data_IF_116874871627
#
_entry.id   IF_116874871627
#
_cell.length_a   1.000
_cell.length_b   1.000
_cell.length_c   1.000
_cell.angle_alpha   90.00
_cell.angle_beta   90.00
_cell.angle_gamma   90.00
#
_symmetry.space_group_name_H-M   'P 1'
#
loop_
_entity.id
_entity.type
_entity.pdbx_description
1 polymer ?
#
# COMPACT_ATOMS: atom_id res chain seq x y z
N UNK A 1 7.41 -29.01 8.78
CA UNK A 1 8.60 -29.23 7.96
C UNK A 1 8.93 -28.27 7.03
N UNK A 2 8.05 -27.65 6.02
CA UNK A 2 8.55 -27.05 5.09
C UNK A 2 8.00 -25.74 5.25
N UNK A 3 6.84 -25.15 6.06
CA UNK A 3 7.27 -24.02 6.57
C UNK A 3 8.25 -23.58 7.86
N UNK A 4 8.66 -24.41 8.01
CA UNK A 4 9.58 -23.61 9.42
C UNK A 4 11.01 -23.70 8.65
N UNK A 5 11.40 -24.38 7.78
CA UNK A 5 12.47 -24.06 6.86
C UNK A 5 12.76 -22.58 6.35
N UNK A 6 11.52 -22.42 5.92
CA UNK A 6 11.00 -20.52 4.89
C UNK A 6 11.53 -19.94 6.03
N UNK A 7 10.91 -19.99 7.76
CA UNK A 7 10.87 -18.86 8.46
C UNK A 7 12.61 -18.99 9.05
N UNK A 8 13.07 -19.93 8.98
CA UNK A 8 14.77 -19.95 9.26
C UNK A 8 15.57 -19.45 8.35
N UNK A 9 15.10 -19.65 7.06
CA UNK A 9 15.43 -18.61 5.92
C UNK A 9 15.62 -17.60 5.63
N UNK A 10 14.44 -16.93 5.94
CA UNK A 10 14.08 -15.76 5.87
C UNK A 10 14.30 -14.81 6.97
N UNK A 11 14.94 -15.60 8.38
CA UNK A 11 15.22 -14.55 9.66
C UNK A 11 17.15 -14.78 9.39
N UNK A 12 17.17 -15.86 8.20
CA UNK A 12 18.87 -16.00 8.43
C UNK A 12 19.45 -14.91 7.52
N UNK A 13 18.39 -14.71 6.32
CA UNK A 13 18.78 -13.56 5.59
C UNK A 13 19.19 -12.40 5.94
N UNK A 14 17.96 -11.88 7.10
CA UNK A 14 17.69 -11.02 7.46
C UNK A 14 19.27 -10.60 8.72
N UNK A 15 19.45 -12.02 9.32
CA UNK A 15 20.63 -11.72 10.41
C UNK A 15 22.18 -11.34 9.68
N UNK A 16 22.29 -12.24 8.46
CA UNK A 16 23.52 -11.91 7.49
C UNK A 16 23.69 -10.62 6.83
N UNK A 17 22.66 -9.95 6.71
CA UNK A 17 22.48 -8.29 6.14
C UNK A 17 22.46 -7.49 7.45
N UNK A 18 22.05 -7.67 8.48
CA UNK A 18 22.21 -6.67 9.41
C UNK A 18 23.74 -6.29 9.84
N UNK A 19 24.54 -7.58 9.84
CA UNK A 19 26.00 -7.17 9.90
C UNK A 19 26.79 -6.85 8.88
N UNK A 20 25.92 -7.24 7.38
CA UNK A 20 26.75 -6.34 6.75
C UNK A 20 26.67 -4.86 6.53
N UNK A 21 25.38 -4.26 6.91
CA UNK A 21 24.83 -2.96 7.04
C UNK A 21 25.79 -2.13 8.38
N UNK A 22 26.01 -3.09 9.30
CA UNK A 22 26.33 -2.56 10.66
C UNK A 22 28.05 -2.02 10.08
N UNK A 23 29.01 -3.33 8.84
CA UNK A 23 30.36 -3.08 8.17
C UNK A 23 30.63 -2.20 7.43
N UNK A 24 29.43 -1.31 7.10
CA UNK A 24 29.28 -0.09 5.49
C UNK A 24 29.77 1.36 6.24
N UNK A 25 29.92 1.49 7.37
CA UNK A 25 29.97 2.92 8.03
C UNK A 25 31.00 3.91 7.80
N UNK A 26 31.98 2.88 7.34
CA UNK A 26 33.99 3.49 6.88
C UNK A 26 34.30 3.60 5.11
N UNK A 27 33.92 5.16 4.89
CA UNK A 27 34.77 5.49 3.98
C UNK A 27 34.90 5.29 2.33
N UNK A 28 35.12 6.17 1.55
CA UNK A 28 35.08 7.75 0.95
C UNK A 28 34.78 7.59 -0.52
N UNK A 29 34.71 9.13 -0.63
CA UNK A 29 33.76 9.46 -2.06
C UNK A 29 34.90 9.00 -3.57
N UNK A 30 33.60 8.95 -4.45
CA UNK A 30 33.69 8.73 -6.07
C UNK A 30 32.58 8.74 -6.65
N UNK A 31 33.13 9.75 -7.78
CA UNK A 31 32.00 10.24 -8.83
C UNK A 31 32.05 9.25 -9.81
N UNK A 32 30.75 9.10 -10.28
CA UNK A 32 30.34 8.37 -11.79
C UNK A 32 29.36 8.17 -12.05
N UNK A 33 28.61 8.55 -12.89
CA UNK A 33 27.01 8.76 -13.75
C UNK A 33 27.79 7.79 -14.65
N UNK A 34 26.23 7.00 -15.44
CA UNK A 34 25.86 7.11 -16.63
C UNK A 34 24.28 7.12 -16.51
N UNK A 35 24.25 7.82 -17.58
CA UNK A 35 22.84 7.73 -18.13
C UNK A 35 22.03 6.84 -18.27
N UNK A 36 20.15 6.82 -18.05
CA UNK A 36 19.33 5.99 -18.29
C UNK A 36 17.88 7.15 -18.15
N UNK A 37 17.52 6.98 -19.77
CA UNK A 37 16.36 8.20 -20.29
C UNK A 37 15.10 7.97 -19.45
N UNK A 38 14.24 9.55 -19.67
CA UNK A 38 12.84 9.28 -19.38
C UNK A 38 12.66 8.67 -19.90
N UNK A 39 11.47 8.09 -19.08
CA UNK A 39 10.03 7.92 -19.28
C UNK A 39 9.62 8.68 -18.43
N UNK A 40 9.09 9.54 -19.53
CA UNK A 40 7.88 10.31 -19.24
C UNK A 40 6.37 9.93 -19.43
N UNK A 41 6.46 9.71 -18.12
CA UNK A 41 4.47 9.57 -17.85
C UNK A 41 4.00 10.94 -18.04
N UNK A 42 3.13 10.79 -19.35
CA UNK A 42 2.37 11.70 -19.86
C UNK A 42 1.06 11.52 -19.17
N UNK A 43 0.76 12.37 -18.04
CA UNK A 43 -0.51 12.49 -17.52
C UNK A 43 -1.43 12.90 -18.75
N UNK A 44 -2.65 12.34 -18.82
CA UNK A 44 -3.82 12.86 -19.44
C UNK A 44 -5.14 12.03 -18.53
N UNK A 45 -5.73 12.90 -18.23
CA UNK A 45 -6.82 12.96 -17.61
C UNK A 45 -8.19 13.30 -18.65
N UNK A 46 -8.98 12.70 -18.37
CA UNK A 46 -10.78 12.96 -19.09
C UNK A 46 -10.32 13.71 -20.54
N UNK A 47 -10.84 12.43 -21.51
CA UNK A 47 -11.67 12.87 -22.41
C UNK A 47 -12.25 11.85 -23.30
N UNK A 48 -13.73 11.88 -23.29
CA UNK A 48 -15.10 11.20 -23.68
C UNK A 48 -14.86 11.67 -25.53
N UNK A 49 -15.11 10.14 -26.04
CA UNK A 49 -16.02 10.29 -27.50
C UNK A 49 -14.68 10.07 -28.54
N UNK A 50 -15.04 9.13 -29.57
CA UNK A 50 -14.15 8.96 -30.70
C UNK A 50 -12.84 8.34 -31.25
N UNK A 51 -13.29 6.65 -31.21
CA UNK A 51 -12.41 6.18 -32.38
C UNK A 51 -13.26 5.31 -33.04
N UNK A 52 -13.00 5.57 -34.16
CA UNK A 52 -13.49 5.20 -35.54
C UNK A 52 -12.35 3.76 -35.74
N UNK A 53 -13.60 2.84 -36.18
CA UNK A 53 -13.55 1.92 -37.10
C UNK A 53 -11.83 1.00 -37.32
N UNK A 54 -11.99 -0.53 -37.20
CA UNK A 54 -12.44 -1.14 -38.27
C UNK A 54 -12.23 -3.06 -37.94
N UNK A 55 -12.56 -3.64 -38.98
CA UNK A 55 -12.97 -4.85 -39.01
C UNK A 55 -11.94 -5.85 -39.20
N UNK A 56 -12.73 -6.65 -38.60
CA UNK A 56 -12.35 -8.45 -39.08
C UNK A 56 -10.98 -9.42 -39.26
N UNK A 57 -11.07 -10.18 -37.95
CA UNK A 57 -11.17 -11.85 -38.97
C UNK A 57 -9.64 -12.50 -38.98
N UNK A 58 -9.52 -13.66 -38.58
CA UNK A 58 -8.34 -14.30 -38.11
C UNK A 58 -8.10 -16.14 -37.82
N UNK A 59 -8.92 -16.93 -37.08
CA UNK A 59 -8.86 -18.21 -36.94
C UNK A 59 -7.42 -18.57 -37.03
N UNK A 60 -6.71 -19.37 -35.95
CA UNK A 60 -6.25 -20.68 -35.95
C UNK A 60 -5.47 -21.47 -34.67
N UNK A 61 -5.27 -22.47 -34.50
CA UNK A 61 -5.43 -23.52 -33.33
C UNK A 61 -4.07 -23.66 -32.43
N UNK A 62 -4.27 -23.70 -30.86
CA UNK A 62 -3.51 -24.72 -30.49
C UNK A 62 -2.96 -24.75 -28.90
N UNK A 63 -3.65 -25.51 -28.54
CA UNK A 63 -2.91 -26.53 -27.19
C UNK A 63 -2.54 -25.70 -25.59
N UNK A 64 -3.30 -26.57 -24.42
CA UNK A 64 -3.32 -25.31 -23.62
C UNK A 64 -1.98 -25.17 -22.41
N UNK A 65 -1.79 -23.66 -22.10
CA UNK A 65 -0.92 -23.64 -21.29
C UNK A 65 -1.67 -23.33 -19.83
N UNK A 66 -1.66 -23.79 -18.45
CA UNK A 66 -1.78 -23.66 -17.08
C UNK A 66 -2.64 -22.29 -17.07
N UNK A 67 -3.43 -21.99 -16.70
CA UNK A 67 -4.29 -21.10 -16.58
C UNK A 67 -3.74 -20.50 -14.75
N UNK A 68 -2.89 -19.27 -14.69
CA UNK A 68 -2.47 -18.60 -13.75
C UNK A 68 -3.53 -17.74 -13.21
N UNK A 69 -4.34 -18.06 -12.75
CA UNK A 69 -5.54 -17.31 -12.52
C UNK A 69 -5.05 -16.14 -11.35
N UNK A 70 -4.45 -15.56 -12.42
CA UNK A 70 -4.57 -13.50 -11.26
C UNK A 70 -5.91 -13.18 -10.47
N UNK A 71 -5.67 -14.12 -9.24
CA UNK A 71 -7.32 -13.93 -8.74
C UNK A 71 -7.74 -12.50 -8.26
N UNK A 72 -8.43 -11.85 -9.10
CA UNK A 72 -8.82 -10.84 -9.29
C UNK A 72 -9.47 -10.44 -7.38
N UNK A 73 -9.10 -10.11 -6.70
CA UNK A 73 -9.48 -8.94 -5.93
C UNK A 73 -10.39 -8.13 -6.42
N UNK A 74 -12.27 -8.80 -6.66
CA UNK A 74 -13.24 -7.89 -6.22
C UNK A 74 -12.98 -6.78 -5.59
N UNK A 75 -12.16 -5.37 -6.55
CA UNK A 75 -12.82 -3.92 -5.84
C UNK A 75 -13.71 -3.89 -6.56
N UNK A 76 -14.88 -4.11 -5.77
CA UNK A 76 -16.39 -3.76 -6.23
C UNK A 76 -15.78 -2.17 -6.21
N UNK A 77 -16.12 -1.81 -7.16
CA UNK A 77 -15.75 -0.55 -8.27
C UNK A 77 -17.11 0.08 -7.72
N UNK A 78 -17.84 0.33 -6.31
CA UNK A 78 -18.53 1.58 -6.11
C UNK A 78 -17.57 2.96 -5.98
N UNK A 79 -17.45 3.41 -6.60
CA UNK A 79 -16.71 5.29 -6.59
C UNK A 79 -17.86 6.11 -5.78
N UNK A 80 -18.31 5.85 -4.41
CA UNK A 80 -19.43 6.39 -4.12
C UNK A 80 -18.14 7.86 -3.75
N UNK A 81 -19.38 9.06 -4.42
CA UNK A 81 -18.87 10.29 -4.02
C UNK A 81 -18.72 10.86 -2.63
N UNK A 82 -18.19 11.04 -2.19
CA UNK A 82 -18.55 11.21 -0.32
C UNK A 82 -18.89 12.88 -0.22
N UNK A 83 -20.23 12.39 0.60
CA UNK A 83 -20.98 14.21 0.60
C UNK A 83 -20.02 15.04 1.47
N UNK A 84 -20.01 15.79 1.26
CA UNK A 84 -19.84 17.42 1.94
C UNK A 84 -19.52 17.24 3.60
N UNK A 85 -20.55 16.96 4.41
CA UNK A 85 -20.39 16.29 5.09
C UNK A 85 -19.66 15.72 5.98
N UNK A 86 -19.73 14.34 4.69
CA UNK A 86 -18.59 13.06 5.37
C UNK A 86 -17.43 13.50 5.22
N UNK A 87 -16.51 14.54 3.97
CA UNK A 87 -15.65 15.26 3.63
C UNK A 87 -15.32 16.30 5.33
N UNK A 88 -16.32 16.62 5.54
CA UNK A 88 -15.74 18.10 6.43
C UNK A 88 -15.40 17.07 7.96
N UNK A 89 -16.23 16.14 7.90
CA UNK A 89 -15.72 15.12 9.55
C UNK A 89 -14.69 14.48 9.37
N UNK A 90 -13.59 14.47 7.92
CA UNK A 90 -12.59 13.42 8.40
C UNK A 90 -11.79 14.90 8.47
N UNK A 91 -11.72 15.90 8.67
CA UNK A 91 -10.91 16.76 9.08
C UNK A 91 -10.85 17.53 10.60
N UNK A 92 -12.00 17.04 11.45
CA UNK A 92 -12.34 16.56 12.70
C UNK A 92 -11.36 15.24 13.29
N UNK A 93 -11.55 14.07 12.54
CA UNK A 93 -11.52 12.76 12.57
C UNK A 93 -10.61 12.10 11.88
N UNK A 94 -9.53 11.59 11.83
CA UNK A 94 -8.84 10.59 11.25
C UNK A 94 -9.62 9.61 10.92
N UNK A 95 -10.03 8.65 12.16
CA UNK A 95 -10.71 7.46 11.88
C UNK A 95 -12.10 7.50 10.98
N UNK A 96 -12.42 8.44 10.96
CA UNK A 96 -13.79 8.78 9.88
C UNK A 96 -13.27 8.57 8.50
N UNK A 97 -12.27 9.57 8.26
CA UNK A 97 -11.29 9.58 6.45
C UNK A 97 -10.92 7.69 6.32
N UNK A 98 -10.24 7.45 7.48
CA UNK A 98 -9.78 6.22 7.53
C UNK A 98 -10.68 4.96 7.69
N UNK A 99 -11.87 4.81 7.95
CA UNK A 99 -13.39 4.39 7.69
C UNK A 99 -14.01 3.97 6.61
N UNK A 100 -13.71 5.32 5.71
CA UNK A 100 -14.30 5.72 4.26
C UNK A 100 -13.56 4.91 3.45
N UNK A 101 -14.24 4.32 2.23
CA UNK A 101 -13.51 4.06 1.00
C UNK A 101 -12.70 5.10 0.24
N UNK A 102 -13.77 6.05 0.23
CA UNK A 102 -13.62 7.39 -0.64
C UNK A 102 -12.14 8.41 -0.11
N UNK A 103 -12.34 8.33 1.73
CA UNK A 103 -11.22 8.90 2.19
C UNK A 103 -10.07 8.20 2.18
N UNK A 104 -9.69 6.94 2.19
CA UNK A 104 -8.79 6.19 2.30
C UNK A 104 -8.05 6.12 0.64
N UNK A 105 -9.05 5.90 -0.10
CA UNK A 105 -8.38 6.48 -1.66
C UNK A 105 -7.80 7.45 -2.31
N UNK A 106 -8.52 8.95 -1.76
CA UNK A 106 -8.01 10.20 -1.10
C UNK A 106 -6.48 10.29 -1.04
N UNK A 107 -6.64 9.64 0.52
CA UNK A 107 -5.26 9.77 1.44
C UNK A 107 -4.38 9.06 0.26
N UNK A 108 -4.65 7.88 0.18
CA UNK A 108 -3.47 7.31 -0.97
C UNK A 108 -3.21 8.53 -1.85
N UNK A 109 -3.64 8.64 -2.46
CA UNK A 109 -3.56 9.82 -3.65
C UNK A 109 -2.63 10.73 -3.37
N UNK A 110 -2.41 10.86 -1.97
CA UNK A 110 -2.35 12.26 -1.60
C UNK A 110 -0.41 11.48 -0.97
N UNK A 111 -0.47 10.35 -0.53
CA UNK A 111 0.34 9.88 0.47
C UNK A 111 1.75 8.97 -1.31
N UNK A 112 0.94 8.86 -2.35
CA UNK A 112 1.58 8.65 -3.91
C UNK A 112 2.89 10.04 -4.08
N UNK A 113 2.00 10.87 -3.79
CA UNK A 113 2.60 12.29 -4.44
C UNK A 113 3.81 12.66 -3.45
N UNK A 114 3.70 12.21 -1.50
CA UNK A 114 4.93 11.92 -0.97
C UNK A 114 5.71 10.47 -0.87
N UNK A 115 5.56 9.93 -1.37
CA UNK A 115 6.24 8.78 -1.46
C UNK A 115 5.69 8.03 -0.36
N UNK A 116 4.99 7.85 0.08
CA UNK A 116 4.39 7.54 1.49
C UNK A 116 3.34 6.29 1.27
N UNK A 117 2.79 5.85 0.41
CA UNK A 117 1.93 4.88 0.39
C UNK A 117 1.58 3.46 0.69
N UNK A 118 2.96 3.37 1.18
CA UNK A 118 3.08 1.95 1.54
C UNK A 118 2.65 1.63 3.42
N UNK A 119 2.40 2.85 4.27
CA UNK A 119 2.55 3.10 5.33
C UNK A 119 0.80 2.82 5.24
N UNK A 120 -0.01 3.47 4.48
CA UNK A 120 -1.80 3.12 4.39
C UNK A 120 -2.23 1.11 3.70
N UNK A 121 -1.11 1.06 3.05
CA UNK A 121 -1.30 0.12 2.28
C UNK A 121 -1.01 -0.91 3.55
N UNK A 122 -0.35 -1.34 4.19
CA UNK A 122 0.75 -2.06 4.84
C UNK A 122 -0.69 -1.89 6.31
N UNK A 123 -1.37 -0.75 6.68
CA UNK A 123 -2.10 -0.71 7.78
C UNK A 123 -3.41 -1.20 7.20
N UNK A 124 -4.09 -1.12 5.85
CA UNK A 124 -5.04 -1.85 5.78
C UNK A 124 -4.72 -3.67 5.28
N UNK A 125 -3.51 -3.73 4.88
CA UNK A 125 -3.16 -5.37 4.85
C UNK A 125 -3.15 -5.87 6.53
N UNK A 126 -2.99 -5.08 7.60
CA UNK A 126 -3.47 -5.58 8.86
C UNK A 126 -4.52 -5.43 9.38
N UNK A 127 -5.71 -5.04 8.63
CA UNK A 127 -7.15 -5.03 8.92
C UNK A 127 -7.41 -6.04 8.50
N UNK A 128 -7.33 -6.95 7.00
CA UNK A 128 -7.95 -7.50 6.04
C UNK A 128 -7.38 -8.68 7.11
N UNK A 129 -5.93 -9.04 7.20
CA UNK A 129 -5.56 -9.90 8.21
C UNK A 129 -6.42 -10.19 9.65
N UNK A 130 -6.94 -9.17 10.14
CA UNK A 130 -7.68 -9.46 11.47
C UNK A 130 -8.68 -9.64 11.05
N UNK A 131 -9.61 -9.47 10.52
CA UNK A 131 -10.80 -9.97 9.90
C UNK A 131 -11.04 -11.41 9.15
N UNK A 132 -9.65 -12.06 8.86
CA UNK A 132 -9.82 -13.55 8.64
C UNK A 132 -9.62 -14.52 9.59
N UNK A 133 -10.72 -15.27 9.42
CA UNK A 133 -10.98 -16.38 10.55
C UNK A 133 -10.29 -18.05 9.81
N UNK A 134 -9.84 -18.36 8.78
CA UNK A 134 -9.61 -19.14 8.41
C UNK A 134 -7.91 -19.10 8.37
N UNK A 135 -7.24 -20.43 9.70
CA UNK A 135 -5.84 -20.43 10.46
C UNK A 135 -5.15 -20.56 8.90
N UNK A 136 -5.23 -21.57 7.93
CA UNK A 136 -4.37 -21.22 6.61
C UNK A 136 -4.01 -20.14 6.31
N UNK A 137 -5.43 -19.30 6.01
CA UNK A 137 -5.31 -17.59 5.41
C UNK A 137 -4.78 -16.65 5.86
N UNK A 138 -4.68 -16.67 7.29
CA UNK A 138 -4.01 -15.70 7.95
C UNK A 138 -2.75 -16.44 8.00
N UNK A 139 -2.12 -17.33 8.08
CA UNK A 139 -0.52 -18.05 8.03
C UNK A 139 -0.21 -17.35 6.32
N UNK A 140 -0.70 -17.19 5.65
CA UNK A 140 -0.40 -16.97 4.56
C UNK A 140 -0.26 -15.32 4.27
N UNK A 141 -1.41 -14.62 4.79
CA UNK A 141 -1.53 -13.15 4.52
C UNK A 141 -0.47 -12.59 5.59
N UNK A 142 -0.07 -13.19 6.60
CA UNK A 142 0.85 -12.69 7.48
C UNK A 142 2.09 -12.76 6.98
N UNK A 143 2.29 -14.01 6.32
CA UNK A 143 3.68 -14.05 5.73
C UNK A 143 3.71 -12.98 4.53
N UNK A 144 2.93 -12.88 3.70
CA UNK A 144 3.08 -11.86 2.67
C UNK A 144 3.07 -10.57 3.44
N UNK A 145 2.26 -10.16 4.32
CA UNK A 145 2.86 -8.88 5.05
C UNK A 145 3.77 -8.32 5.51
N UNK A 146 4.66 -9.86 6.02
CA UNK A 146 6.03 -9.81 6.30
C UNK A 146 6.85 -9.30 5.35
N UNK A 147 7.11 -10.08 3.89
CA UNK A 147 7.65 -9.74 3.17
C UNK A 147 7.12 -8.64 2.51
N UNK A 148 5.88 -8.28 2.36
CA UNK A 148 5.99 -6.74 1.77
C UNK A 148 6.16 -5.30 2.37
N UNK A 149 6.03 -5.37 3.65
CA UNK A 149 6.00 -4.65 4.27
C UNK A 149 6.92 -4.14 5.57
N UNK A 150 7.66 -5.72 6.41
CA UNK A 150 7.82 -5.66 7.50
C UNK A 150 9.58 -5.91 6.98
N UNK A 151 9.87 -6.70 5.90
CA UNK A 151 11.10 -7.33 5.59
C UNK A 151 12.54 -5.85 5.01
N UNK A 152 13.64 -6.21 5.78
CA UNK A 152 14.34 -5.01 4.54
C UNK A 152 14.94 -4.88 3.02
N UNK A 153 14.49 -5.68 3.02
CA UNK A 153 14.12 -6.53 1.11
C UNK A 153 13.67 -5.65 0.48
N UNK A 154 12.14 -5.27 1.08
CA UNK A 154 11.14 -4.95 0.20
C UNK A 154 11.39 -3.41 -0.28
N UNK A 155 10.80 -3.25 -0.88
CA UNK A 155 10.58 -1.68 -1.31
C UNK A 155 9.59 -1.21 -1.59
N UNK A 156 9.03 -1.89 -0.09
CA UNK A 156 7.57 -1.09 0.36
C UNK A 156 7.65 -0.95 1.69
N UNK A 157 8.93 -1.48 2.72
CA UNK A 157 9.29 -0.90 3.82
C UNK A 157 8.87 -0.33 4.85
N UNK A 158 7.93 -0.78 5.69
CA UNK A 158 7.43 0.64 6.20
C UNK A 158 8.52 1.08 7.41
N UNK A 159 8.57 2.17 8.09
CA UNK A 159 9.55 2.55 9.14
C UNK A 159 8.99 1.86 9.87
N UNK A 160 9.69 0.86 11.15
CA UNK A 160 8.95 0.72 11.99
C UNK A 160 10.52 0.63 13.15
N UNK A 161 10.07 0.75 14.49
CA UNK A 161 11.69 0.61 15.80
C UNK A 161 11.79 -0.55 15.81
N UNK A 162 12.86 -0.68 16.13
CA UNK A 162 13.58 -2.15 16.16
C UNK A 162 12.58 -3.27 16.87
N UNK A 163 12.44 -2.71 18.27
CA UNK A 163 11.35 -3.60 19.21
C UNK A 163 10.00 -4.27 18.74
N UNK A 164 9.73 -3.33 17.99
CA UNK A 164 8.32 -4.07 17.36
C UNK A 164 8.83 -5.19 16.42
N UNK A 165 9.33 -4.66 15.44
CA UNK A 165 10.06 -5.76 14.20
C UNK A 165 10.97 -6.88 15.05
N UNK A 166 11.28 -6.73 16.25
CA UNK A 166 11.47 -8.39 16.50
C UNK A 166 10.52 -8.89 16.99
N UNK A 167 9.51 -8.03 17.82
CA UNK A 167 8.40 -9.05 17.95
C UNK A 167 7.71 -9.44 16.51
N UNK A 168 7.62 -9.18 15.92
CA UNK A 168 6.97 -9.50 15.11
C UNK A 168 7.54 -11.00 14.01
N UNK A 169 9.33 -10.64 14.25
CA UNK A 169 10.18 -11.78 13.57
C UNK A 169 9.88 -12.66 14.92
N UNK A 170 9.90 -12.45 15.87
CA UNK A 170 9.35 -13.87 16.65
C UNK A 170 8.57 -14.72 16.73
N UNK A 171 7.19 -13.74 16.43
CA UNK A 171 5.38 -14.07 15.71
C UNK A 171 5.89 -14.91 14.65
N UNK A 172 6.72 -14.84 13.78
CA UNK A 172 6.65 -15.38 12.56
C UNK A 172 6.88 -16.95 12.33
N UNK A 173 7.10 -16.82 13.81
CA UNK A 173 7.03 -19.19 13.74
C UNK A 173 5.79 -19.73 13.93
N UNK A 174 4.79 -18.51 14.58
CA UNK A 174 3.14 -19.35 14.76
C UNK A 174 2.25 -17.92 14.57
N UNK A 175 2.39 -17.43 13.30
CA UNK A 175 1.13 -16.43 12.63
C UNK A 175 0.09 -16.46 13.05
N UNK A 176 -0.49 -15.07 13.72
CA UNK A 176 -1.88 -14.68 14.08
C UNK A 176 -2.43 -13.72 13.72
N UNK A 177 -3.58 -13.56 13.80
CA UNK A 177 -4.61 -12.48 13.18
C UNK A 177 -4.29 -11.17 13.69
N UNK A 178 -3.61 -11.22 14.90
CA UNK A 178 -3.06 -10.20 15.84
C UNK A 178 -1.64 -9.68 15.72
N UNK A 179 -1.06 -10.19 15.67
CA UNK A 179 0.24 -10.39 15.38
C UNK A 179 1.28 -9.00 15.06
N UNK A 180 0.52 -8.15 14.41
CA UNK A 180 1.04 -6.53 13.97
C UNK A 180 0.19 -5.96 14.23
N UNK A 181 -0.36 -5.89 15.70
CA UNK A 181 -1.41 -4.60 16.21
C UNK A 181 -0.35 -3.33 16.25
N UNK A 182 0.81 -4.11 17.36
CA UNK A 182 1.72 -2.98 17.37
C UNK A 182 2.09 -1.99 16.39
N UNK A 183 2.64 -2.48 15.49
CA UNK A 183 3.56 -2.06 14.18
C UNK A 183 2.08 -1.41 13.18
N UNK A 184 0.81 -1.82 13.50
CA UNK A 184 -0.25 -1.00 12.54
C UNK A 184 -0.67 0.32 13.49
N UNK A 185 -0.47 0.10 14.72
CA UNK A 185 -0.65 1.17 15.54
C UNK A 185 0.44 2.49 15.24
N UNK A 186 1.71 1.87 15.59
CA UNK A 186 3.03 2.84 14.84
C UNK A 186 2.69 3.58 13.58
N UNK A 187 2.66 2.72 12.88
CA UNK A 187 2.13 3.39 11.34
C UNK A 187 0.90 4.24 11.30
N UNK A 188 -0.16 3.91 11.77
CA UNK A 188 -1.12 4.74 12.24
C UNK A 188 -0.80 6.12 12.28
N UNK A 189 -0.41 6.27 13.87
CA UNK A 189 0.05 7.23 14.62
C UNK A 189 1.19 8.03 13.45
N UNK A 190 2.04 7.59 12.95
CA UNK A 190 2.80 8.60 12.21
C UNK A 190 2.10 8.90 11.12
N UNK A 191 0.99 8.23 10.05
CA UNK A 191 -0.18 8.71 9.23
C UNK A 191 -0.51 10.24 9.91
N UNK A 192 -1.32 9.24 10.94
CA UNK A 192 -2.25 10.90 11.76
C UNK A 192 -1.32 11.90 12.07
N UNK A 193 0.09 12.05 12.35
CA UNK A 193 0.20 13.36 13.12
C UNK A 193 1.74 13.79 11.94
N UNK A 194 1.83 13.00 11.14
CA UNK A 194 2.76 13.85 9.65
C UNK A 194 2.07 14.04 8.32
N UNK A 195 1.59 12.72 7.55
CA UNK A 195 1.20 13.22 6.56
C UNK A 195 -0.28 13.30 6.47
N UNK A 196 -1.54 13.16 7.56
CA UNK A 196 -2.68 13.63 7.49
C UNK A 196 -3.14 15.20 7.92
N UNK A 197 -2.26 15.71 8.34
CA UNK A 197 -2.32 17.18 9.02
C UNK A 197 -2.05 17.88 7.22
N UNK A 198 -0.90 17.04 6.55
CA UNK A 198 -0.52 17.63 5.33
C UNK A 198 -1.39 17.27 4.00
N UNK A 199 -2.03 16.44 4.66
CA UNK A 199 -3.36 15.84 3.21
C UNK A 199 -4.67 16.93 3.66
N UNK A 200 -4.85 17.40 4.71
CA UNK A 200 -6.01 18.42 4.76
C UNK A 200 -5.78 19.75 4.86
N UNK A 201 -4.35 20.17 4.20
CA UNK A 201 -4.08 21.36 3.69
C UNK A 201 -3.51 21.24 2.34
N UNK A 202 -3.76 20.02 1.70
CA UNK A 202 -2.82 19.75 0.29
C UNK A 202 -4.07 20.47 -0.32
N UNK A 203 -3.54 20.45 -2.14
CA UNK A 203 -4.58 20.56 -3.11
C UNK A 203 -5.59 20.19 -3.23
N UNK A 204 -5.35 18.49 -3.18
CA UNK A 204 -5.85 17.33 -3.75
C UNK A 204 -7.39 17.42 -2.55
N UNK A 205 -7.55 17.56 -1.19
CA UNK A 205 -8.48 17.89 -0.15
C UNK A 205 -9.56 19.20 -0.55
N UNK A 206 -8.89 20.14 -0.78
CA UNK A 206 -8.98 21.58 -1.03
C UNK A 206 -9.91 21.61 -2.22
N UNK A 207 -9.64 21.04 -3.51
CA UNK A 207 -10.36 20.50 -4.66
C UNK A 207 -11.46 19.87 -4.71
N UNK A 208 -11.42 19.04 -3.48
CA UNK A 208 -12.67 18.31 -3.40
C UNK A 208 -13.79 19.08 -2.42
N UNK A 209 -13.37 19.55 -1.52
CA UNK A 209 -13.82 20.84 -1.08
C UNK A 209 -14.81 22.02 -2.19
N UNK A 210 -14.49 22.17 -2.61
CA UNK A 210 -14.53 23.40 -3.99
C UNK A 210 -15.63 22.58 -5.20
N UNK A 211 -15.54 21.11 -5.47
CA UNK A 211 -16.31 20.61 -6.27
C UNK A 211 -17.17 20.51 -5.57
N UNK A 212 -17.57 20.11 -4.65
CA UNK A 212 -18.84 19.84 -3.94
C UNK A 212 -19.88 21.00 -3.47
N UNK A 213 -18.85 22.15 -3.28
CA UNK A 213 -19.84 23.26 -3.49
C UNK A 213 -20.75 23.73 -4.48
N UNK A 214 -20.02 23.66 -5.65
CA UNK A 214 -20.95 23.88 -6.68
C UNK A 214 -22.21 22.58 -7.45
N UNK A 215 -22.30 21.98 -6.74
CA UNK A 215 -23.36 21.09 -6.49
C UNK A 215 -25.07 21.22 -5.87
N UNK A 216 -24.39 22.51 -4.87
CA UNK A 216 -25.84 23.02 -4.43
C UNK A 216 -26.36 24.31 -4.39
N UNK A 217 -25.88 24.91 -5.48
CA UNK A 217 -26.17 26.26 -5.84
C UNK A 217 -27.55 26.42 -7.40
N UNK A 218 -28.35 24.94 -7.48
CA UNK A 218 -28.97 25.02 -8.39
C UNK A 218 -30.04 24.53 -8.34
N UNK A 219 -31.25 25.17 -7.45
CA UNK A 219 -32.53 24.46 -7.38
C UNK A 219 -32.98 26.10 -7.21
#
# INVERSE_FOLDING_TARGET
MAATVDIAEMRKRQQAQNEEISTVSQAPGGNQRPNTCCFCWCCCCSCSCLTVRNEERGEHAGRPTHTTKMENIQIEEECQTPTVEEILSWSHNFDKMMKSLAGQNLFREFLRTEYSEENLLFWLACEDLKNEQNTKIVEDKARNIYEDYISILSSKEVSLDSRVREVINRNLLDPTAHMYEDAQLQIYTLMHRDSFPRFLNSHVYKSLLEGTEDSTTES
#
